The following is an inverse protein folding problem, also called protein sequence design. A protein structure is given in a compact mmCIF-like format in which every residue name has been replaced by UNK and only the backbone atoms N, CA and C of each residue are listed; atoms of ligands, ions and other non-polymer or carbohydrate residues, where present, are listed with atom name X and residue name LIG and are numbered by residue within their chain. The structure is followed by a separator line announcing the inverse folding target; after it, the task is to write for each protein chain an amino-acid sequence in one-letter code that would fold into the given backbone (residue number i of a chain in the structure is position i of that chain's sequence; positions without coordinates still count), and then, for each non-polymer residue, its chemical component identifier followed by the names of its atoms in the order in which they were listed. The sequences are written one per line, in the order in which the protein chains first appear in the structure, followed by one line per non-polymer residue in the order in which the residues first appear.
data_IF_020636304740
#
_entry.id   IF_020636304740
#
_cell.length_a   1.000
_cell.length_b   1.000
_cell.length_c   1.000
_cell.angle_alpha   90.00
_cell.angle_beta   90.00
_cell.angle_gamma   90.00
#
_symmetry.space_group_name_H-M   'P 1'
#
loop_
_entity.id
_entity.type
_entity.pdbx_description
1 polymer ?
#
# COMPACT_ATOMS: atom_id res chain seq x y z
N UNK A 1 -3.39 -20.05 23.58
CA UNK A 1 -2.07 -19.51 23.40
C UNK A 1 -2.20 -18.64 22.30
N UNK A 2 -1.96 -17.35 22.23
CA UNK A 2 -1.68 -16.34 21.08
C UNK A 2 -0.66 -15.74 20.82
N UNK A 3 -0.03 -16.55 19.74
CA UNK A 3 0.65 -15.41 19.03
C UNK A 3 0.32 -14.61 18.33
N UNK A 4 0.44 -13.43 19.11
CA UNK A 4 0.77 -12.50 18.55
C UNK A 4 1.44 -11.91 17.90
N UNK A 5 1.37 -12.74 16.91
CA UNK A 5 2.40 -12.15 15.78
C UNK A 5 2.09 -10.82 15.20
N UNK A 6 2.35 -9.54 15.56
CA UNK A 6 2.21 -8.38 15.16
C UNK A 6 3.58 -8.19 14.52
N UNK A 7 3.91 -8.81 13.39
CA UNK A 7 5.16 -8.58 12.92
C UNK A 7 4.21 -8.29 11.71
N UNK A 8 3.92 -6.82 12.24
CA UNK A 8 3.27 -6.04 10.74
C UNK A 8 4.22 -5.41 9.85
N UNK A 9 5.14 -6.56 9.28
CA UNK A 9 6.07 -6.36 8.12
C UNK A 9 5.64 -6.49 6.90
N UNK A 10 5.29 -5.82 6.24
CA UNK A 10 4.65 -5.91 4.61
C UNK A 10 5.78 -6.00 3.51
N UNK A 11 6.13 -6.55 2.99
CA UNK A 11 7.08 -6.69 1.84
C UNK A 11 6.75 -6.11 0.43
N UNK A 12 7.33 -5.10 0.10
CA UNK A 12 6.66 -4.32 -1.43
C UNK A 12 7.68 -4.56 -2.50
N UNK A 13 7.51 -4.29 -3.67
CA UNK A 13 8.50 -4.55 -4.46
C UNK A 13 9.14 -3.23 -5.01
N UNK A 14 9.96 -2.55 -4.66
CA UNK A 14 10.29 -1.29 -4.86
C UNK A 14 10.31 -0.70 -6.01
N UNK A 15 9.82 0.33 -6.11
CA UNK A 15 9.98 1.21 -7.23
C UNK A 15 8.32 0.74 -8.45
N UNK A 16 7.61 -0.19 -7.68
CA UNK A 16 6.82 -0.56 -8.59
C UNK A 16 5.59 0.24 -8.89
N UNK A 17 5.69 1.15 -8.10
CA UNK A 17 4.25 2.54 -7.60
C UNK A 17 4.78 3.35 -9.23
N UNK A 18 6.29 3.43 -9.54
CA UNK A 18 6.51 4.55 -10.93
C UNK A 18 5.72 3.62 -12.11
N UNK A 19 5.11 3.12 -12.73
CA UNK A 19 5.07 2.94 -13.37
C UNK A 19 5.44 3.29 -14.67
N UNK A 20 5.61 5.07 -14.58
CA UNK A 20 5.90 5.13 -15.96
C UNK A 20 7.43 5.72 -16.92
N UNK A 21 8.53 5.23 -15.64
CA UNK A 21 9.80 5.41 -15.83
C UNK A 21 9.53 4.83 -17.21
N UNK A 22 9.61 5.11 -18.74
CA UNK A 22 10.15 5.32 -20.07
C UNK A 22 11.30 4.48 -19.53
N UNK A 23 12.47 3.93 -20.04
CA UNK A 23 13.67 4.20 -20.02
C UNK A 23 14.21 4.88 -20.58
N UNK A 24 14.64 5.85 -19.30
CA UNK A 24 15.19 7.18 -19.53
C UNK A 24 16.47 6.62 -20.45
N UNK A 25 16.61 7.31 -21.84
CA UNK A 25 17.88 7.23 -22.49
C UNK A 25 18.78 8.09 -21.83
N UNK A 26 19.85 7.59 -21.73
CA UNK A 26 21.43 8.47 -20.93
C UNK A 26 21.50 9.55 -21.48
N UNK A 27 20.34 10.47 -20.73
CA UNK A 27 20.73 11.91 -21.07
C UNK A 27 21.83 12.06 -20.14
N UNK A 28 23.27 13.07 -20.69
CA UNK A 28 24.16 13.14 -19.29
C UNK A 28 23.07 14.68 -18.58
N UNK A 29 22.78 13.96 -17.53
CA UNK A 29 21.90 14.79 -16.85
C UNK A 29 22.62 15.70 -15.84
N UNK A 30 22.34 16.98 -15.93
CA UNK A 30 22.74 18.67 -15.34
C UNK A 30 21.65 17.67 -14.21
N UNK A 31 22.47 17.38 -13.30
CA UNK A 31 22.67 17.66 -11.68
C UNK A 31 20.88 16.34 -11.58
N UNK A 32 21.26 15.11 -11.32
CA UNK A 32 19.79 14.44 -10.61
C UNK A 32 19.36 15.37 -9.39
N UNK A 33 18.16 15.13 -9.81
CA UNK A 33 17.48 15.85 -8.71
C UNK A 33 17.43 15.27 -7.06
N UNK A 34 18.50 15.31 -5.93
CA UNK A 34 18.79 15.02 -5.06
C UNK A 34 17.76 14.04 -4.68
N UNK A 35 18.10 12.77 -4.33
CA UNK A 35 16.77 11.62 -3.86
C UNK A 35 16.24 12.46 -2.75
N UNK A 36 15.04 12.23 -2.41
CA UNK A 36 14.55 13.06 -1.17
C UNK A 36 15.35 12.41 0.01
N UNK A 37 15.09 13.38 1.37
CA UNK A 37 15.72 12.70 1.97
C UNK A 37 14.67 11.25 2.80
N UNK A 38 15.23 11.07 3.86
CA UNK A 38 14.01 10.10 4.54
C UNK A 38 13.35 10.63 5.35
N UNK A 39 13.34 12.20 5.78
CA UNK A 39 12.50 13.02 6.36
C UNK A 39 11.72 13.24 5.29
N UNK A 40 11.72 13.66 3.92
CA UNK A 40 10.56 14.31 2.96
C UNK A 40 10.11 13.03 2.53
N UNK A 41 10.73 11.99 2.79
CA UNK A 41 9.76 10.51 2.26
C UNK A 41 8.70 10.66 3.40
N UNK A 42 9.37 10.37 5.17
CA UNK A 42 8.19 10.51 6.19
C UNK A 42 7.15 11.64 6.16
N UNK A 43 7.36 12.54 5.77
CA UNK A 43 6.11 13.41 5.45
C UNK A 43 5.48 13.48 4.23
N UNK A 44 5.46 13.17 3.13
CA UNK A 44 4.97 12.39 2.32
C UNK A 44 4.24 11.46 2.42
N UNK A 45 4.50 10.06 3.27
CA UNK A 45 3.87 9.17 3.35
C UNK A 45 2.53 10.00 4.58
N UNK A 46 3.28 10.31 5.22
CA UNK A 46 2.17 11.19 6.27
C UNK A 46 0.79 11.60 5.63
N UNK A 47 1.15 12.71 4.74
CA UNK A 47 0.40 13.70 3.88
C UNK A 47 -0.27 12.67 3.31
N UNK A 48 0.34 11.39 2.68
CA UNK A 48 -0.98 10.55 1.74
C UNK A 48 -1.46 9.78 2.85
N UNK A 49 -1.37 9.44 4.06
CA UNK A 49 -2.38 8.70 5.06
C UNK A 49 -3.05 9.76 5.41
N UNK A 50 -2.89 11.12 5.71
CA UNK A 50 -4.03 12.09 6.51
C UNK A 50 -5.16 12.44 4.95
N UNK A 51 -4.30 12.31 3.75
CA UNK A 51 -5.39 12.33 2.63
C UNK A 51 -6.22 10.92 2.61
N UNK A 52 -6.32 10.18 2.83
CA UNK A 52 -7.36 9.06 3.10
C UNK A 52 -8.25 9.35 3.78
N UNK A 53 -8.29 10.30 4.57
CA UNK A 53 -9.43 10.32 5.52
C UNK A 53 -9.95 9.69 6.39
N UNK A 54 -8.86 8.62 6.85
CA UNK A 54 -9.25 7.59 7.72
C UNK A 54 -9.48 7.46 9.54
N UNK A 55 -8.90 8.99 9.72
CA UNK A 55 -9.31 9.44 11.07
C UNK A 55 -8.26 8.59 12.02
N UNK A 56 -6.77 8.14 11.74
CA UNK A 56 -5.92 7.64 12.44
C UNK A 56 -5.36 8.63 13.38
N UNK A 57 -5.78 8.49 15.09
CA UNK A 57 -5.53 8.71 15.80
C UNK A 57 -3.73 9.08 16.32
N UNK A 58 -3.08 9.43 16.95
CA UNK A 58 -2.03 9.55 17.02
C UNK A 58 -0.63 8.83 15.94
N UNK A 59 -0.95 9.13 14.77
CA UNK A 59 -0.67 8.82 13.52
C UNK A 59 1.16 9.75 13.42
N UNK A 60 2.00 8.29 13.49
CA UNK A 60 3.76 8.84 13.06
C UNK A 60 4.02 8.11 12.14
N UNK A 61 4.62 8.63 11.44
CA UNK A 61 5.39 7.88 10.41
C UNK A 61 7.09 8.59 10.07
N UNK A 62 8.02 7.33 10.17
CA UNK A 62 9.19 7.38 10.04
C UNK A 62 9.48 6.43 9.09
N UNK A 63 10.39 6.97 8.13
CA UNK A 63 11.30 6.02 7.09
C UNK A 63 12.97 5.82 7.05
N UNK A 64 13.00 4.74 7.00
CA UNK A 64 14.57 4.39 6.82
C UNK A 64 14.84 4.23 5.33
N UNK A 65 15.85 5.40 5.13
CA UNK A 65 16.50 5.78 3.34
C UNK A 65 17.65 4.66 3.09
N UNK A 66 17.83 4.01 4.08
CA UNK A 66 19.03 2.56 4.01
C UNK A 66 18.41 1.59 3.67
N UNK A 67 16.98 1.54 4.30
CA UNK A 67 16.47 -0.06 4.31
C UNK A 67 15.21 -0.56 3.38
N UNK A 68 14.82 1.28 3.13
CA UNK A 68 13.84 1.57 2.49
C UNK A 68 12.41 0.96 3.23
N UNK A 69 12.92 1.49 4.51
CA UNK A 69 11.52 0.95 5.58
C UNK A 69 10.62 1.74 6.04
N UNK A 70 9.28 1.51 6.08
CA UNK A 70 8.72 2.64 6.62
C UNK A 70 7.73 2.04 7.71
N UNK A 71 8.03 2.99 8.81
CA UNK A 71 7.19 2.14 10.47
C UNK A 71 6.16 3.60 10.58
N UNK A 72 5.22 2.70 10.37
CA UNK A 72 3.59 3.52 10.85
C UNK A 72 3.18 2.78 11.98
N UNK A 73 2.65 4.00 13.03
CA UNK A 73 2.15 3.78 14.48
C UNK A 73 0.90 4.86 14.51
N UNK A 74 -0.10 4.04 15.22
CA UNK A 74 -1.44 4.65 15.27
C UNK A 74 -2.08 4.52 15.73
N UNK A 75 -3.83 4.94 16.29
CA UNK A 75 -4.58 3.72 16.23
C UNK A 75 -6.14 4.01 15.17
N UNK A 76 -6.47 3.22 14.36
CA UNK A 76 -7.29 2.56 13.77
C UNK A 76 -8.80 2.69 13.91
N UNK A 77 -9.78 3.05 13.53
CA UNK A 77 -11.40 2.29 13.63
C UNK A 77 -10.97 0.85 13.83
N UNK A 78 -10.95 0.64 12.28
CA UNK A 78 -11.19 -0.57 11.54
C UNK A 78 -9.84 -1.30 11.28
N UNK A 79 -10.18 -2.58 11.20
CA UNK A 79 -8.61 -3.42 10.48
C UNK A 79 -8.59 -2.93 8.75
N UNK A 80 -10.35 -2.70 8.35
CA UNK A 80 -9.97 -2.24 6.50
C UNK A 80 -9.30 -0.83 6.86
N UNK A 81 -9.02 0.33 7.76
CA UNK A 81 -8.31 1.23 7.39
C UNK A 81 -7.27 0.91 7.77
N UNK A 82 -6.89 0.15 8.54
CA UNK A 82 -5.31 -0.49 8.88
C UNK A 82 -4.89 -0.19 7.33
N UNK A 83 -5.41 -2.01 7.05
CA UNK A 83 -5.33 -2.23 5.71
C UNK A 83 -4.92 -1.17 4.28
N UNK A 84 -5.67 -0.56 4.57
CA UNK A 84 -5.90 0.82 3.57
C UNK A 84 -4.16 1.52 3.57
N UNK A 85 -4.14 1.80 4.74
CA UNK A 85 -3.01 2.83 5.30
C UNK A 85 -1.66 1.89 4.36
N UNK A 86 -1.60 0.58 4.90
CA UNK A 86 -0.55 -0.35 4.38
C UNK A 86 -0.36 -0.60 2.94
N UNK A 87 -1.42 -0.57 2.49
CA UNK A 87 -1.36 -0.58 0.97
C UNK A 87 -0.94 0.84 0.35
N UNK A 88 -1.43 1.78 0.90
CA UNK A 88 -1.13 2.96 0.13
C UNK A 88 0.23 3.15 0.68
N UNK A 89 0.65 3.00 1.74
CA UNK A 89 1.87 3.50 2.15
C UNK A 89 3.07 2.35 0.93
N UNK A 90 2.60 0.84 0.99
CA UNK A 90 3.57 0.03 0.11
C UNK A 90 3.48 0.43 -0.93
N UNK A 91 2.27 0.99 -1.52
CA UNK A 91 2.40 0.91 -2.90
C UNK A 91 3.34 2.40 -3.42
N UNK A 92 3.75 2.73 -2.41
CA UNK A 92 4.48 4.19 -2.78
C UNK A 92 6.03 4.16 -3.39
N UNK A 93 6.58 4.71 -4.56
CA UNK A 93 7.90 3.99 -4.80
C UNK A 93 8.87 4.23 -3.94
N UNK A 94 9.48 4.55 -3.29
CA UNK A 94 10.75 4.93 -2.49
C UNK A 94 9.99 3.80 -1.04
N UNK A 95 9.27 2.80 -1.22
CA UNK A 95 8.78 1.68 -0.26
C UNK A 95 8.75 0.33 0.07
N UNK A 96 10.13 -0.14 0.01
CA UNK A 96 10.16 -1.11 0.07
C UNK A 96 9.56 -2.16 0.57
N UNK A 97 9.25 -1.95 1.83
CA UNK A 97 8.64 -2.73 3.38
C UNK A 97 7.79 -1.35 4.00
N UNK A 98 7.04 -2.47 4.84
CA UNK A 98 6.06 -1.63 5.58
C UNK A 98 6.05 -2.23 7.11
N UNK A 99 6.87 -1.71 7.89
CA UNK A 99 6.27 -1.79 9.40
C UNK A 99 5.21 -1.36 9.94
N UNK A 100 4.17 -2.51 10.11
CA UNK A 100 2.68 -2.18 10.38
C UNK A 100 2.49 -2.43 11.73
N UNK A 101 2.96 -0.94 12.67
CA UNK A 101 2.65 -0.94 14.55
C UNK A 101 1.38 -0.34 14.45
N UNK A 102 0.50 -0.13 13.41
CA UNK A 102 -1.04 0.57 14.30
C UNK A 102 -2.15 -0.47 15.11
N UNK A 103 -2.49 0.18 15.74
CA UNK A 103 -3.31 -0.72 16.25
C UNK A 103 -4.53 -0.23 16.67
N UNK A 104 -5.55 -1.66 16.40
CA UNK A 104 -7.08 -1.41 15.64
C UNK A 104 -8.15 -1.23 17.06
N UNK A 105 -9.02 -0.22 16.86
CA UNK A 105 -10.13 -0.48 17.76
C UNK A 105 -10.86 -1.65 17.77
N UNK A 106 -11.69 -2.27 16.64
CA UNK A 106 -12.37 -2.92 16.61
C UNK A 106 -11.88 -3.56 15.65
N UNK A 107 -11.10 -5.18 16.22
CA UNK A 107 -9.90 -6.45 15.82
C UNK A 107 -11.53 -6.71 14.55
N UNK A 108 -10.61 -7.33 13.40
CA UNK A 108 -11.58 -8.12 12.27
C UNK A 108 -10.26 -8.82 11.61
N UNK A 109 -11.17 -10.07 10.92
CA UNK A 109 -10.22 -10.84 9.89
C UNK A 109 -9.18 -10.29 9.28
N UNK A 110 -7.92 -10.75 8.59
CA UNK A 110 -6.98 -9.79 8.25
C UNK A 110 -7.82 -10.02 6.56
N UNK A 111 -7.76 -9.05 5.90
CA UNK A 111 -7.60 -9.57 4.52
C UNK A 111 -6.76 -10.22 3.83
N UNK A 112 -6.41 -11.44 2.82
CA UNK A 112 -6.00 -11.35 1.60
C UNK A 112 -5.45 -9.98 1.02
N UNK A 113 -3.68 -10.63 0.70
CA UNK A 113 -3.15 -9.48 -0.28
C UNK A 113 -2.89 -9.96 -0.77
N UNK A 114 -3.15 -9.68 -2.44
CA UNK A 114 -2.66 -9.85 -3.89
C UNK A 114 -1.78 -8.85 -4.56
N UNK A 115 -0.64 -9.13 -5.10
CA UNK A 115 0.16 -8.75 -6.07
C UNK A 115 -0.52 -8.92 -7.40
N UNK A 116 -1.19 -7.72 -7.83
CA UNK A 116 -1.08 -7.61 -9.40
C UNK A 116 0.02 -8.17 -10.30
N UNK A 117 -0.63 -8.73 -11.62
CA UNK A 117 0.12 -9.69 -12.72
C UNK A 117 0.22 -8.51 -14.09
N UNK A 118 0.56 -8.75 -14.80
CA UNK A 118 0.39 -8.28 -16.11
C UNK A 118 -0.75 -9.39 -17.00
N UNK A 119 -1.82 -8.55 -17.31
CA UNK A 119 -2.69 -9.16 -17.84
C UNK A 119 -4.11 -9.56 -17.12
N UNK A 120 -3.87 -8.83 -15.73
CA UNK A 120 -4.65 -9.12 -14.73
C UNK A 120 -5.73 -8.23 -14.36
N UNK A 121 -6.98 -8.68 -14.16
CA UNK A 121 -7.96 -7.57 -14.26
C UNK A 121 -8.99 -7.44 -12.95
N UNK A 122 -9.93 -6.80 -12.42
CA UNK A 122 -10.84 -7.40 -11.12
C UNK A 122 -11.51 -8.37 -11.18
N UNK A 123 -11.81 -8.81 -12.32
CA UNK A 123 -13.12 -9.78 -12.51
C UNK A 123 -12.50 -11.25 -12.58
N UNK A 124 -10.82 -11.25 -12.98
CA UNK A 124 -9.99 -12.22 -12.95
C UNK A 124 -9.52 -12.72 -11.17
N UNK A 125 -9.08 -11.70 -10.99
CA UNK A 125 -8.71 -11.90 -9.30
C UNK A 125 -10.12 -11.99 -8.70
N UNK A 126 -11.65 -11.82 -9.18
CA UNK A 126 -12.52 -12.06 -8.28
C UNK A 126 -12.98 -13.43 -8.25
N UNK A 127 -12.94 -13.70 -9.78
CA UNK A 127 -13.18 -15.10 -9.68
C UNK A 127 -12.05 -16.11 -9.55
N UNK A 128 -10.92 -16.02 -9.35
CA UNK A 128 -10.27 -16.54 -8.81
C UNK A 128 -10.32 -17.16 -6.80
N UNK A 129 -10.30 -15.63 -6.21
CA UNK A 129 -10.49 -15.56 -5.05
C UNK A 129 -12.20 -15.94 -4.41
N UNK A 130 -13.23 -15.76 -5.32
CA UNK A 130 -14.30 -15.82 -4.73
C UNK A 130 -15.52 -16.48 -5.68
N UNK A 131 -14.49 -17.25 -7.02
CA UNK A 131 -15.27 -17.83 -7.60
C UNK A 131 -16.45 -17.35 -8.58
N UNK A 132 -16.32 -15.90 -8.84
CA UNK A 132 -17.09 -15.30 -9.25
C UNK A 132 -16.79 -13.84 -10.12
N UNK A 133 -16.28 -13.47 -10.94
CA UNK A 133 -16.17 -12.79 -11.68
C UNK A 133 -16.66 -11.08 -11.37
N UNK A 134 -18.41 -11.60 -11.33
CA UNK A 134 -19.02 -10.59 -11.24
C UNK A 134 -19.06 -9.96 -9.70
N UNK A 135 -18.11 -10.37 -8.71
CA UNK A 135 -17.62 -9.67 -7.46
C UNK A 135 -16.82 -8.91 -7.37
N UNK A 136 -15.96 -8.54 -8.49
CA UNK A 136 -14.95 -7.52 -8.76
C UNK A 136 -15.39 -6.31 -8.13
N UNK A 137 -16.76 -6.07 -7.85
CA UNK A 137 -17.19 -4.75 -6.87
C UNK A 137 -16.61 -4.78 -5.28
N UNK A 138 -16.97 -6.12 -4.96
CA UNK A 138 -16.26 -6.31 -3.76
C UNK A 138 -14.86 -5.99 -3.33
N UNK A 139 -13.83 -6.27 -4.54
CA UNK A 139 -12.52 -5.68 -3.97
C UNK A 139 -12.21 -4.62 -4.49
N UNK A 140 -13.09 -3.51 -5.59
CA UNK A 140 -12.41 -2.41 -6.02
C UNK A 140 -13.05 -1.91 -4.17
N UNK A 141 -14.50 -1.83 -3.99
CA UNK A 141 -15.22 -1.12 -3.00
C UNK A 141 -13.70 -1.16 -2.07
N UNK A 142 -13.53 -2.27 -1.65
CA UNK A 142 -12.26 -2.56 -0.29
C UNK A 142 -10.86 -1.96 -0.70
N UNK A 143 -10.64 -1.38 -1.96
CA UNK A 143 -9.63 -0.79 -1.95
C UNK A 143 -9.58 0.66 -2.12
N UNK A 144 -10.83 1.43 -2.36
CA UNK A 144 -10.99 2.72 -2.11
C UNK A 144 -10.62 3.13 -0.85
N UNK A 145 -10.02 4.63 -0.88
CA UNK A 145 -9.51 5.51 -2.18
C UNK A 145 -8.31 5.02 -2.85
N UNK A 146 -7.86 4.12 -2.58
CA UNK A 146 -6.74 3.57 -3.39
C UNK A 146 -6.67 3.35 -4.92
N UNK A 147 -7.74 2.70 -4.99
CA UNK A 147 -8.46 2.91 -6.50
C UNK A 147 -9.27 3.67 -6.81
N UNK A 148 -9.29 4.69 -7.81
CA UNK A 148 -10.31 5.54 -8.38
C UNK A 148 -11.71 4.92 -9.23
N UNK A 149 -10.79 3.61 -10.04
CA UNK A 149 -11.49 3.19 -11.64
C UNK A 149 -11.07 1.65 -11.50
N UNK A 150 -12.15 0.95 -11.81
CA UNK A 150 -11.93 -0.73 -11.55
C UNK A 150 -10.34 -1.19 -12.71
N UNK A 151 -10.63 -0.11 -13.42
CA UNK A 151 -9.05 -0.68 -14.10
C UNK A 151 -7.91 0.26 -13.96
N UNK A 152 -8.03 0.90 -12.93
CA UNK A 152 -6.53 1.89 -12.25
C UNK A 152 -5.76 0.65 -11.40
N UNK A 153 -5.57 -0.81 -12.34
CA UNK A 153 -4.45 -1.62 -10.99
C UNK A 153 -3.56 -1.92 -12.71
N UNK A 154 -2.46 -2.02 -12.03
CA UNK A 154 -0.91 -2.32 -12.48
C UNK A 154 -0.43 -3.26 -11.91
N UNK A 155 0.75 -3.85 -13.00
CA UNK A 155 1.60 -5.14 -12.36
C UNK A 155 2.10 -4.70 -11.60
N UNK A 156 2.12 -5.47 -10.24
CA UNK A 156 2.98 -5.21 -8.97
C UNK A 156 2.46 -4.72 -7.68
N UNK A 157 1.14 -3.89 -7.89
CA UNK A 157 0.18 -2.89 -7.35
C UNK A 157 -0.03 -4.52 -6.13
N UNK A 158 -0.08 -4.00 -4.80
CA UNK A 158 -0.83 -4.55 -4.12
C UNK A 158 -2.09 -4.75 -3.65
N UNK A 159 -3.01 -5.38 -3.85
CA UNK A 159 -4.74 -5.18 -3.33
C UNK A 159 -4.89 -6.03 -2.27
N UNK A 160 -6.18 -5.18 -1.73
CA UNK A 160 -6.60 -6.22 -0.57
C UNK A 160 -7.90 -6.72 -1.20
N UNK A 161 -7.89 -8.02 -0.72
CA UNK A 161 -8.79 -9.02 -1.07
C UNK A 161 -10.03 -9.56 0.17
N UNK A 162 -10.62 -8.69 0.39
CA UNK A 162 -11.72 -9.10 1.44
C UNK A 162 -12.11 -10.74 1.54
N UNK A 163 -12.56 -10.89 2.91
CA UNK A 163 -13.21 -12.24 3.10
C UNK A 163 -14.31 -11.88 2.31
#
# INVERSE_FOLDING_TARGET
MIEVITMGLFDFVKGIGKKNTAPAEPQPAPATPAEPSAQQIANKLLGLIKSLGLGVEGLSVSYNGTTDLATIKGRVKSQADKEKIVLAVGNVDHVAQVDDQMTVEVPEPESKFYTVKSGDNLSKISKEYYGDPNQYNKIFEANRPLLKNVDDIFPGQVLRIPQ
#
